data_IF_418475841488
#
_entry.id   IF_418475841488
#
_cell.length_a   1.000
_cell.length_b   1.000
_cell.length_c   1.000
_cell.angle_alpha   90.00
_cell.angle_beta   90.00
_cell.angle_gamma   90.00
#
_symmetry.space_group_name_H-M   'P 1'
#
loop_
_entity.id
_entity.type
_entity.pdbx_description
1 polymer ?
#
# COMPACT_ATOMS: atom_id res chain seq x y z
N UNK A 1 7.22 -14.75 1.12
CA UNK A 1 6.60 -13.93 -0.23
C UNK A 1 5.70 -13.28 -0.13
N UNK A 2 5.56 -12.32 -1.16
CA UNK A 2 4.94 -11.46 -1.39
C UNK A 2 3.44 -11.58 -1.55
N UNK A 3 2.34 -10.92 -1.55
CA UNK A 3 1.01 -10.99 -1.39
C UNK A 3 1.15 -10.99 -3.10
N UNK A 4 -0.30 -11.76 -3.62
CA UNK A 4 -0.46 -11.84 -5.36
C UNK A 4 -1.77 -10.49 -5.70
N UNK A 5 -2.39 -10.06 -4.55
CA UNK A 5 -2.87 -8.62 -4.64
C UNK A 5 -2.77 -7.47 -3.09
N UNK A 6 -3.17 -5.91 -4.45
CA UNK A 6 -2.73 -5.28 -3.74
C UNK A 6 -3.42 -5.03 -2.74
N UNK A 7 -2.98 -4.36 -0.91
CA UNK A 7 -3.71 -4.46 0.07
C UNK A 7 -4.44 -3.45 0.87
N UNK A 8 -5.55 -2.99 -1.21
CA UNK A 8 -6.11 -1.83 -0.81
C UNK A 8 -7.73 -2.52 -0.58
N UNK A 9 -8.62 -2.02 0.07
CA UNK A 9 -10.62 -2.69 -0.21
C UNK A 9 -10.82 -1.56 -0.44
N UNK A 10 -11.62 -1.81 -0.94
CA UNK A 10 -12.83 -0.72 -2.04
C UNK A 10 -14.12 -1.42 -1.63
N UNK A 11 -15.14 -0.07 -1.52
CA UNK A 11 -16.52 -1.00 -1.16
C UNK A 11 -16.97 -2.02 -0.50
N UNK A 12 -15.51 -2.48 0.15
CA UNK A 12 -15.71 -3.45 1.01
C UNK A 12 -15.17 -4.70 0.54
N UNK A 13 -14.90 -4.56 -0.39
CA UNK A 13 -14.22 -5.69 -1.60
C UNK A 13 -12.42 -5.64 -1.70
N UNK A 14 -12.01 -6.63 -1.64
CA UNK A 14 -10.41 -6.23 -1.81
C UNK A 14 -10.49 -6.41 -3.56
N UNK A 15 -9.03 -5.79 -3.17
CA UNK A 15 -8.28 -5.01 -4.77
C UNK A 15 -7.47 -6.54 -5.44
N UNK A 16 -8.33 -7.06 -6.93
CA UNK A 16 -8.02 -8.12 -7.30
C UNK A 16 -6.30 -8.15 -8.30
N UNK A 17 -6.24 -6.27 -8.45
CA UNK A 17 -5.31 -6.35 -9.26
C UNK A 17 -3.99 -6.83 -8.18
N UNK A 18 -2.71 -7.37 -9.20
CA UNK A 18 -1.78 -7.78 -8.74
C UNK A 18 -0.86 -6.23 -8.42
N UNK A 19 0.12 -5.99 -6.99
CA UNK A 19 0.95 -5.29 -6.88
C UNK A 19 1.59 -4.74 -7.55
N UNK A 20 2.17 -4.07 -7.96
CA UNK A 20 2.98 -3.06 -8.89
C UNK A 20 4.55 -2.79 -7.85
N UNK A 21 3.94 -1.73 -6.68
CA UNK A 21 5.00 -1.43 -5.96
C UNK A 21 4.66 -1.70 -4.48
N UNK A 22 6.16 -1.41 -4.12
CA UNK A 22 6.50 -1.41 -2.59
C UNK A 22 6.93 -0.42 -2.12
N UNK A 23 5.96 -0.10 -1.21
CA UNK A 23 6.03 1.13 -0.30
C UNK A 23 6.58 1.27 1.16
N UNK A 24 7.80 1.85 1.24
CA UNK A 24 8.28 1.55 2.64
C UNK A 24 8.09 3.44 3.31
N UNK A 25 7.60 3.09 4.71
CA UNK A 25 7.38 4.17 5.57
C UNK A 25 8.01 4.05 6.61
N UNK A 26 9.29 5.30 6.29
CA UNK A 26 10.27 5.47 7.79
C UNK A 26 9.72 6.43 8.76
N UNK A 27 9.43 5.70 10.05
CA UNK A 27 9.48 6.63 11.04
C UNK A 27 10.77 6.32 12.08
N UNK A 28 10.95 7.96 12.67
CA UNK A 28 11.87 8.11 13.41
C UNK A 28 12.63 7.54 14.56
N UNK A 29 11.80 6.40 14.86
CA UNK A 29 12.10 5.44 15.77
C UNK A 29 11.71 3.92 15.48
N UNK A 30 12.88 3.56 14.23
CA UNK A 30 13.21 2.21 13.70
C UNK A 30 12.01 1.61 13.25
N UNK A 31 10.91 1.94 13.25
CA UNK A 31 9.77 1.68 12.48
C UNK A 31 9.70 1.50 11.28
N UNK A 32 10.02 0.68 10.75
CA UNK A 32 9.54 0.78 9.17
C UNK A 32 8.32 -0.33 8.68
N UNK A 33 7.24 0.55 7.63
CA UNK A 33 6.25 -0.25 7.72
C UNK A 33 6.08 -0.73 5.81
N UNK A 34 6.04 -1.64 5.82
CA UNK A 34 6.14 -2.42 4.03
C UNK A 34 4.68 -2.75 3.49
N UNK A 35 4.29 -1.42 2.66
CA UNK A 35 3.22 -1.59 1.96
C UNK A 35 3.39 -1.99 0.52
N UNK A 36 2.48 -2.73 0.09
CA UNK A 36 1.63 -3.18 -1.56
C UNK A 36 1.05 -2.58 -2.09
N UNK A 37 1.01 -1.87 -3.23
CA UNK A 37 0.01 -1.44 -3.63
C UNK A 37 -0.21 -1.59 -4.95
N UNK A 38 -1.17 -1.82 -5.89
CA UNK A 38 -0.98 -1.74 -7.32
C UNK A 38 -1.28 -0.80 -8.35
N UNK A 39 -1.11 0.03 -9.67
CA UNK A 39 -0.99 1.52 -10.29
C UNK A 39 -2.68 2.48 -9.97
N UNK A 40 -3.34 1.24 -10.00
CA UNK A 40 -4.58 2.03 -9.63
C UNK A 40 -4.70 2.53 -7.98
N UNK A 41 -3.90 2.18 -7.29
CA UNK A 41 -3.92 2.69 -6.12
C UNK A 41 -2.76 3.05 -5.46
N UNK A 42 -2.03 3.67 -6.52
CA UNK A 42 -0.74 4.06 -5.74
C UNK A 42 -1.13 5.35 -5.32
N UNK A 43 -1.73 6.48 -6.15
CA UNK A 43 -1.82 7.64 -5.50
C UNK A 43 -2.51 7.75 -4.38
N UNK A 44 -3.62 7.03 -4.01
CA UNK A 44 -4.67 6.85 -2.90
C UNK A 44 -3.41 6.71 -1.58
N UNK A 45 -3.02 5.74 -1.79
CA UNK A 45 -2.07 4.95 -0.64
C UNK A 45 -0.87 6.17 -0.59
N UNK A 46 -0.18 6.86 -1.38
CA UNK A 46 0.75 8.05 -0.70
C UNK A 46 -0.09 9.09 -0.21
N UNK A 47 -1.29 9.67 -0.50
CA UNK A 47 -2.18 10.81 -0.06
C UNK A 47 -2.30 10.39 1.49
N UNK A 48 -2.67 9.19 1.44
CA UNK A 48 -2.96 9.00 3.25
C UNK A 48 -1.71 8.65 4.08
N UNK A 49 -0.62 8.13 3.45
CA UNK A 49 0.80 7.94 4.34
C UNK A 49 1.07 9.87 4.47
N UNK A 50 1.06 10.74 3.58
CA UNK A 50 1.16 11.71 3.81
C UNK A 50 0.55 12.54 4.72
N UNK A 51 -0.81 12.28 4.93
CA UNK A 51 -1.75 12.57 6.52
C UNK A 51 -1.54 11.70 7.36
N UNK A 52 -0.81 11.03 7.56
CA UNK A 52 -0.14 10.53 8.86
C UNK A 52 0.80 11.70 9.07
#
# INVERSE_FOLDING_TARGET
>A
MLPDKCSIREANRDCVDPPAYVITVVSNNDEFMLGITCEKHKTSVFSKIKSL
#
